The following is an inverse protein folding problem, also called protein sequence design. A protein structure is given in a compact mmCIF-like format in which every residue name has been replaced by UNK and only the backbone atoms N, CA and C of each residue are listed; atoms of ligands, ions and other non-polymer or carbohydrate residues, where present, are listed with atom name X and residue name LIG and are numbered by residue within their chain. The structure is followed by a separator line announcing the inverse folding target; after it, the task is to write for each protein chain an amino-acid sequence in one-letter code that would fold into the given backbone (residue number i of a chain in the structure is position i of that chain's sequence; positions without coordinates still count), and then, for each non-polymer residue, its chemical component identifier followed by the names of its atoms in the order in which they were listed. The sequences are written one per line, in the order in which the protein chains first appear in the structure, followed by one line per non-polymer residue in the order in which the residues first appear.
data_IF_583406828534
#
_entry.id   IF_583406828534
#
_cell.length_a   1.000
_cell.length_b   1.000
_cell.length_c   1.000
_cell.angle_alpha   90.00
_cell.angle_beta   90.00
_cell.angle_gamma   90.00
#
_symmetry.space_group_name_H-M   'P 1'
#
loop_
_entity.id
_entity.type
_entity.pdbx_description
1 polymer ?
#
# COMPACT_ATOMS: atom_id res chain seq x y z
N UNK A 1 9.12 15.48 -7.60
CA UNK A 1 10.27 15.23 -6.91
C UNK A 1 10.22 14.12 -5.78
N UNK A 2 10.92 12.91 -6.24
CA UNK A 2 10.50 12.21 -5.13
C UNK A 2 10.75 11.89 -3.61
N UNK A 3 10.11 12.88 -3.39
CA UNK A 3 10.15 12.82 -1.67
C UNK A 3 9.76 11.72 -0.68
N UNK A 4 11.22 11.44 -0.03
CA UNK A 4 10.41 10.01 1.40
C UNK A 4 9.29 11.09 1.97
N UNK A 5 7.89 10.57 1.51
CA UNK A 5 6.45 10.42 2.16
C UNK A 5 6.87 10.29 3.92
N UNK A 6 7.41 9.31 4.30
CA UNK A 6 7.46 10.00 5.82
C UNK A 6 8.11 10.83 6.54
N UNK A 7 9.40 11.32 5.44
CA UNK A 7 10.07 12.46 6.25
C UNK A 7 9.67 14.00 6.26
N UNK A 8 8.57 13.72 4.66
CA UNK A 8 7.73 14.80 4.98
C UNK A 8 6.60 14.97 6.09
N UNK A 9 5.49 13.43 6.26
CA UNK A 9 4.97 13.52 7.63
C UNK A 9 5.44 13.94 8.46
N UNK A 10 6.47 13.51 8.46
CA UNK A 10 7.22 13.49 9.80
C UNK A 10 7.50 15.42 10.32
N UNK A 11 8.06 16.00 9.34
CA UNK A 11 8.23 17.55 9.63
C UNK A 11 7.19 18.25 9.27
N UNK A 12 5.78 17.65 8.68
CA UNK A 12 4.58 18.29 8.79
C UNK A 12 4.37 18.19 9.84
N UNK A 13 3.75 17.07 10.66
CA UNK A 13 3.51 16.25 11.71
C UNK A 13 4.15 16.80 12.92
N UNK A 14 5.15 16.49 13.01
CA UNK A 14 5.98 16.87 14.27
C UNK A 14 7.33 17.60 14.49
N UNK A 15 7.06 18.32 13.24
CA UNK A 15 8.17 19.43 13.00
C UNK A 15 9.41 19.60 12.98
N UNK A 16 9.72 17.94 12.66
CA UNK A 16 11.27 17.49 12.75
C UNK A 16 11.64 16.39 11.82
N UNK A 17 12.98 15.97 11.40
CA UNK A 17 12.91 15.12 10.33
C UNK A 17 13.89 13.88 10.95
N UNK A 18 13.85 13.39 12.19
CA UNK A 18 14.68 12.83 13.26
C UNK A 18 13.77 11.25 12.75
N UNK A 19 14.97 10.49 12.83
CA UNK A 19 14.96 9.18 12.12
C UNK A 19 13.78 8.62 12.97
N UNK A 20 14.10 8.95 14.51
CA UNK A 20 13.02 8.44 15.46
C UNK A 20 11.38 9.18 14.90
N UNK A 21 11.01 10.74 14.56
CA UNK A 21 9.75 10.66 13.86
C UNK A 21 9.66 9.93 12.53
N UNK A 22 10.93 10.16 11.56
CA UNK A 22 9.96 9.22 10.75
C UNK A 22 9.12 8.02 11.09
N UNK A 23 9.83 7.43 11.84
CA UNK A 23 9.62 6.19 12.25
C UNK A 23 7.95 6.36 12.66
N UNK A 24 7.99 7.08 13.76
CA UNK A 24 6.14 7.67 14.11
C UNK A 24 4.98 8.02 13.22
N UNK A 25 6.16 9.06 11.96
CA UNK A 25 5.34 9.18 10.43
C UNK A 25 4.85 8.27 10.13
N UNK A 26 6.17 7.27 9.67
CA UNK A 26 5.63 5.83 9.17
C UNK A 26 4.26 4.92 9.63
N UNK A 27 4.27 4.67 11.11
CA UNK A 27 3.06 3.74 11.91
C UNK A 27 1.93 5.04 11.07
N UNK A 28 2.04 6.23 11.58
CA UNK A 28 0.98 7.17 11.06
C UNK A 28 0.17 7.36 10.12
N UNK A 29 1.18 7.15 9.09
CA UNK A 29 0.71 7.25 7.47
C UNK A 29 0.29 5.54 6.97
N UNK A 30 0.87 4.69 7.67
CA UNK A 30 -0.03 3.28 7.36
C UNK A 30 -1.35 3.12 7.88
N UNK A 31 -1.20 3.56 9.23
CA UNK A 31 -2.42 3.55 10.66
C UNK A 31 -3.23 4.06 9.51
N UNK A 32 -3.47 5.17 9.63
CA UNK A 32 -4.78 5.96 8.89
C UNK A 32 -5.21 5.56 7.83
N UNK A 33 -4.54 5.08 6.93
CA UNK A 33 -4.59 4.79 5.66
C UNK A 33 -5.56 3.11 5.84
N UNK A 34 -5.41 2.86 7.12
CA UNK A 34 -5.86 1.25 7.67
C UNK A 34 -7.04 1.50 8.60
N UNK A 35 -7.44 2.48 9.10
CA UNK A 35 -8.11 3.36 9.59
C UNK A 35 -8.45 2.99 10.99
N UNK A 36 -6.56 2.91 11.32
CA UNK A 36 -6.23 2.72 13.03
C UNK A 36 -7.09 3.67 13.86
N UNK A 37 -7.16 3.32 15.32
CA UNK A 37 -7.90 4.23 16.06
C UNK A 37 -6.85 4.75 17.02
N UNK A 38 -6.77 5.96 17.44
CA UNK A 38 -5.38 6.39 18.41
C UNK A 38 -5.04 5.51 19.64
N UNK A 39 -5.85 4.88 19.67
CA UNK A 39 -5.59 3.50 21.18
C UNK A 39 -4.09 2.41 20.18
N UNK A 40 -4.57 2.47 19.28
CA UNK A 40 -3.79 1.20 18.73
C UNK A 40 -2.40 1.91 18.34
N UNK A 41 -2.36 3.44 17.71
CA UNK A 41 -1.63 3.99 17.53
C UNK A 41 -0.90 4.39 18.58
N UNK A 42 -1.23 4.35 19.87
CA UNK A 42 -0.37 5.13 20.68
C UNK A 42 0.44 3.92 21.09
N UNK A 43 -0.11 2.91 20.96
CA UNK A 43 0.83 1.88 21.48
C UNK A 43 2.05 1.66 20.48
N UNK A 44 1.69 1.83 18.85
CA UNK A 44 3.06 1.46 18.36
C UNK A 44 4.19 2.61 18.03
N UNK A 45 3.48 4.07 18.24
CA UNK A 45 4.47 4.57 18.38
C UNK A 45 4.81 5.47 20.15
N UNK A 46 4.30 4.38 20.63
CA UNK A 46 4.51 4.46 22.32
C UNK A 46 4.45 6.00 22.88
N UNK A 47 3.39 6.90 22.86
CA UNK A 47 2.46 7.82 22.91
C UNK A 47 1.40 7.59 23.49
N UNK A 48 0.88 9.05 24.45
CA UNK A 48 -0.66 8.91 24.99
C UNK A 48 -1.51 8.66 24.31
N UNK A 49 -2.77 7.75 24.07
CA UNK A 49 -3.81 8.18 23.21
C UNK A 49 -4.25 9.55 23.08
N UNK A 50 -4.41 10.28 23.94
CA UNK A 50 -4.53 12.00 23.89
C UNK A 50 -3.91 12.54 22.30
N UNK A 51 -2.13 12.11 22.62
CA UNK A 51 -1.09 12.59 21.59
C UNK A 51 -1.41 11.70 20.34
N UNK A 52 -1.72 10.80 20.31
CA UNK A 52 -1.71 9.71 18.98
C UNK A 52 -2.87 10.30 18.36
N UNK A 53 -4.05 10.51 18.90
CA UNK A 53 -5.28 11.44 18.48
C UNK A 53 -5.20 12.87 17.67
N UNK A 54 -4.25 13.50 18.73
CA UNK A 54 -3.48 14.90 18.13
C UNK A 54 -2.94 15.01 16.52
N UNK A 55 -2.42 14.07 16.52
CA UNK A 55 -1.57 13.22 15.42
C UNK A 55 -2.31 12.76 14.30
N UNK A 56 -3.22 12.01 14.26
CA UNK A 56 -4.50 12.01 13.84
C UNK A 56 -5.39 12.80 12.95
N UNK A 57 -5.64 13.82 13.69
CA UNK A 57 -6.66 14.71 13.35
C UNK A 57 -5.57 16.30 12.68
N UNK A 58 -4.01 16.19 13.02
CA UNK A 58 -3.34 17.42 12.55
C UNK A 58 -2.82 16.37 11.19
N UNK A 59 -3.03 15.46 10.73
CA UNK A 59 -2.50 14.55 9.42
C UNK A 59 -3.51 14.71 8.80
N UNK A 60 -5.16 14.38 9.38
CA UNK A 60 -6.60 14.47 8.36
C UNK A 60 -6.32 16.07 8.34
N UNK A 61 -6.03 17.14 8.73
CA UNK A 61 -5.96 18.56 8.42
C UNK A 61 -5.48 19.09 7.59
N UNK A 62 -3.76 18.23 7.11
CA UNK A 62 -3.14 18.57 6.19
C UNK A 62 -3.46 17.97 4.82
N UNK A 63 -4.09 16.76 5.18
CA UNK A 63 -4.29 15.64 3.94
C UNK A 63 -5.88 15.71 3.95
N UNK A 64 -6.46 16.74 4.08
CA UNK A 64 -8.59 16.43 3.78
C UNK A 64 -8.82 15.48 2.98
N UNK A 65 -7.98 15.52 1.77
CA UNK A 65 -8.69 14.82 0.86
C UNK A 65 -8.80 13.00 1.24
N UNK A 66 -7.68 12.62 2.09
CA UNK A 66 -7.58 11.46 2.62
C UNK A 66 -9.01 11.12 3.41
N UNK A 67 -9.63 12.20 4.27
CA UNK A 67 -10.91 12.24 5.50
C UNK A 67 -12.13 12.10 4.18
N UNK A 68 -11.84 12.94 3.54
CA UNK A 68 -13.02 12.93 2.58
C UNK A 68 -12.83 11.06 1.84
N UNK A 69 -12.00 10.62 1.12
CA UNK A 69 -11.98 9.44 0.61
C UNK A 69 -12.65 8.56 1.91
N UNK A 70 -12.29 8.23 3.12
CA UNK A 70 -12.40 7.26 4.02
C UNK A 70 -13.87 7.75 4.28
N UNK A 71 -14.66 8.58 4.15
CA UNK A 71 -16.07 8.82 4.56
C UNK A 71 -16.87 8.93 3.55
N UNK A 72 -16.31 9.02 2.00
CA UNK A 72 -16.93 8.38 0.96
C UNK A 72 -16.91 7.01 0.76
N UNK A 73 -15.69 6.06 0.63
CA UNK A 73 -15.87 4.98 0.64
C UNK A 73 -17.11 4.22 2.09
N UNK A 74 -16.75 4.55 3.07
CA UNK A 74 -17.98 4.36 4.36
C UNK A 74 -19.03 4.03 3.67
N UNK A 75 -19.66 5.38 3.07
CA UNK A 75 -21.11 5.49 2.55
C UNK A 75 -21.00 5.17 1.41
N UNK A 76 -20.60 5.18 0.52
CA UNK A 76 -20.83 3.88 -0.59
C UNK A 76 -21.01 2.69 -0.06
N UNK A 77 -20.37 1.91 0.74
CA UNK A 77 -20.28 0.95 1.18
C UNK A 77 -21.67 0.31 2.04
N UNK A 78 -22.06 1.26 2.55
CA UNK A 78 -23.00 1.26 3.53
C UNK A 78 -24.82 1.07 2.50
N UNK A 79 -24.26 2.11 1.26
CA UNK A 79 -25.53 2.14 0.39
C UNK A 79 -25.73 0.76 -0.48
N UNK A 80 -24.21 0.72 -0.58
CA UNK A 80 -24.28 -0.72 -2.03
C UNK A 80 -24.08 -1.50 -1.63
N UNK A 81 -23.66 -1.76 -0.07
CA UNK A 81 -23.25 -2.84 0.90
C UNK A 81 -21.75 -3.90 0.14
N UNK A 82 -21.14 -3.02 -0.68
CA UNK A 82 -19.87 -3.35 -0.91
C UNK A 82 -19.14 -2.35 -1.30
N UNK A 83 -17.11 -2.46 -1.51
CA UNK A 83 -16.52 -1.18 -1.91
C UNK A 83 -16.12 -2.70 -2.82
N UNK A 84 -15.36 -1.52 -3.75
CA UNK A 84 -14.72 -2.06 -5.01
C UNK A 84 -12.85 -1.55 -5.56
N UNK A 85 -12.40 -2.16 -5.82
CA UNK A 85 -10.72 -1.73 -6.47
C UNK A 85 -10.63 -0.72 -7.48
N UNK A 86 -10.38 -0.31 -7.74
CA UNK A 86 -9.49 0.26 -9.39
C UNK A 86 -10.04 -0.33 -10.21
N UNK A 87 -9.81 -1.57 -10.05
CA UNK A 87 -10.10 -2.69 -11.36
C UNK A 87 -11.52 -3.44 -11.41
N UNK A 88 -12.40 -2.78 -10.26
CA UNK A 88 -13.37 -3.55 -9.61
C UNK A 88 -14.07 -4.89 -9.49
N UNK A 89 -13.02 -5.18 -8.70
CA UNK A 89 -12.95 -6.34 -7.87
C UNK A 89 -13.58 -5.34 -6.62
N UNK A 90 -14.86 -6.57 -6.15
CA UNK A 90 -15.29 -5.95 -5.32
C UNK A 90 -15.03 -7.03 -3.75
N UNK A 91 -15.61 -6.26 -2.55
CA UNK A 91 -15.40 -6.82 -1.34
C UNK A 91 -16.56 -6.84 -0.46
N UNK A 92 -17.77 -7.51 -0.15
CA UNK A 92 -19.25 -6.77 0.77
C UNK A 92 -19.08 -6.75 2.09
N UNK A 93 -19.50 -6.19 2.58
CA UNK A 93 -19.55 -5.10 3.72
C UNK A 93 -20.29 -5.54 4.97
N UNK A 94 -20.55 -7.00 5.13
CA UNK A 94 -22.10 -7.19 5.77
C UNK A 94 -21.95 -6.77 7.39
N UNK A 95 -20.22 -6.28 7.32
CA UNK A 95 -20.37 -5.76 9.46
C UNK A 95 -20.72 -4.51 9.23
N UNK A 96 -20.89 -3.73 8.54
CA UNK A 96 -21.18 -1.96 8.46
C UNK A 96 -22.96 -2.29 8.93
N UNK A 97 -23.86 -3.22 8.75
CA UNK A 97 -24.94 -3.59 9.46
C UNK A 97 -25.31 -4.04 10.42
N UNK A 98 -24.01 -4.62 11.35
CA UNK A 98 -24.01 -5.13 12.43
C UNK A 98 -24.69 -4.48 13.40
N UNK A 99 -25.57 -5.24 14.25
CA UNK A 99 -26.04 -3.90 15.58
C UNK A 99 -24.60 -4.12 16.91
N UNK A 100 -23.88 -5.26 16.69
CA UNK A 100 -22.71 -4.94 17.49
C UNK A 100 -21.03 -3.78 16.84
N UNK A 101 -21.39 -2.98 17.72
CA UNK A 101 -20.03 -1.73 17.56
C UNK A 101 -18.94 -2.35 17.01
N UNK A 102 -18.15 -2.78 17.54
CA UNK A 102 -17.22 -3.26 17.58
C UNK A 102 -16.84 -4.13 15.68
N UNK A 103 -18.09 -5.23 15.58
CA UNK A 103 -18.30 -5.51 14.47
C UNK A 103 -18.37 -4.07 13.27
N UNK A 104 -19.11 -3.75 13.33
CA UNK A 104 -19.41 -2.30 12.76
C UNK A 104 -18.21 -1.23 12.55
N UNK A 105 -17.20 -0.81 13.37
CA UNK A 105 -15.84 -0.29 13.56
C UNK A 105 -14.95 -1.15 12.84
N UNK A 106 -14.76 -2.87 12.67
CA UNK A 106 -14.47 -3.66 11.95
C UNK A 106 -14.67 -3.27 10.08
N UNK A 107 -16.21 -3.21 10.18
CA UNK A 107 -16.60 -3.21 8.54
C UNK A 107 -15.95 -1.39 8.19
N UNK A 108 -16.31 -0.78 8.98
CA UNK A 108 -15.69 0.57 8.30
C UNK A 108 -14.35 0.95 8.15
N UNK A 109 -13.62 0.09 8.90
CA UNK A 109 -11.70 0.08 8.53
C UNK A 109 -11.62 -0.76 7.42
N UNK A 110 -12.43 -1.61 7.28
CA UNK A 110 -12.93 -2.64 5.94
C UNK A 110 -12.74 -2.42 4.92
N UNK A 111 -13.83 -1.18 4.72
CA UNK A 111 -14.26 -0.19 3.95
C UNK A 111 -13.03 0.13 2.98
N UNK A 112 -12.55 1.04 3.90
CA UNK A 112 -11.52 1.78 3.59
C UNK A 112 -9.94 1.15 3.38
N UNK A 113 -9.74 0.23 4.08
CA UNK A 113 -8.76 -0.58 3.21
C UNK A 113 -8.85 -1.61 2.34
N UNK A 114 -9.61 -2.30 2.09
CA UNK A 114 -10.12 -3.23 1.36
C UNK A 114 -9.73 -2.66 -0.58
N UNK A 115 -10.48 -1.12 -0.53
CA UNK A 115 -9.93 -1.14 -2.31
C UNK A 115 -8.77 -0.81 -2.30
N UNK A 116 -8.03 0.07 -1.40
CA UNK A 116 -6.46 0.10 -1.18
C UNK A 116 -5.61 -1.20 -1.33
N UNK A 117 -5.68 -1.79 -0.30
CA UNK A 117 -4.94 -2.98 -0.77
C UNK A 117 -5.33 -3.64 -2.04
N UNK A 118 -6.61 -3.65 -2.47
CA UNK A 118 -6.87 -4.67 -3.23
C UNK A 118 -6.82 -3.85 -4.69
N UNK A 119 -6.61 -2.61 -4.51
CA UNK A 119 -6.33 -2.09 -6.18
C UNK A 119 -4.49 -2.37 -6.51
N UNK A 120 -3.68 -2.60 -5.15
CA UNK A 120 -2.46 -3.23 -5.28
C UNK A 120 -2.00 -4.22 -5.59
N UNK A 121 -2.74 -5.32 -5.00
CA UNK A 121 -3.18 -6.24 -5.61
C UNK A 121 -3.10 -6.82 -6.82
N UNK A 122 -4.53 -5.72 -7.65
CA UNK A 122 -4.41 -5.91 -8.83
C UNK A 122 -3.36 -5.32 -9.91
N UNK A 123 -2.81 -4.43 -9.45
CA UNK A 123 -1.48 -4.02 -10.26
C UNK A 123 -0.47 -4.97 -10.20
N UNK A 124 -0.25 -5.74 -9.17
CA UNK A 124 0.49 -6.33 -9.23
C UNK A 124 0.72 -7.84 -9.87
N UNK A 125 -1.31 -8.46 -10.29
CA UNK A 125 -1.04 -9.41 -10.58
C UNK A 125 -1.36 -8.55 -12.26
N UNK A 126 -1.71 -8.07 -12.60
CA UNK A 126 -1.66 -7.22 -14.26
C UNK A 126 0.25 -7.23 -14.36
N UNK A 127 0.79 -6.77 -13.62
CA UNK A 127 2.67 -6.98 -13.36
C UNK A 127 3.20 -8.31 -14.15
N UNK A 128 2.52 -9.34 -13.48
CA UNK A 128 2.47 -10.42 -13.14
C UNK A 128 2.35 -11.41 -15.03
N UNK A 129 1.29 -10.81 -15.10
CA UNK A 129 1.06 -11.28 -16.59
C UNK A 129 1.59 -10.75 -17.67
N UNK A 130 2.05 -9.35 -17.66
CA UNK A 130 2.73 -8.21 -18.46
C UNK A 130 4.07 -9.22 -18.57
N UNK A 131 5.00 -9.53 -17.35
CA UNK A 131 6.22 -10.39 -17.14
C UNK A 131 6.22 -11.71 -17.66
N UNK A 132 4.89 -12.55 -17.64
CA UNK A 132 4.88 -13.38 -18.12
C UNK A 132 4.94 -13.99 -19.75
N UNK A 133 3.86 -12.51 -20.41
CA UNK A 133 3.93 -12.67 -21.55
C UNK A 133 5.24 -12.16 -22.54
N UNK A 134 6.14 -11.16 -21.70
CA UNK A 134 7.23 -10.96 -22.10
C UNK A 134 8.24 -12.03 -22.08
N UNK A 135 8.36 -12.74 -20.99
CA UNK A 135 9.50 -14.13 -20.82
C UNK A 135 8.98 -15.05 -22.13
N UNK A 136 7.70 -15.31 -22.46
CA UNK A 136 7.19 -16.45 -23.18
C UNK A 136 7.37 -15.85 -24.99
N UNK A 137 7.29 -14.39 -24.96
CA UNK A 137 7.41 -13.85 -26.53
C UNK A 137 8.90 -13.17 -26.62
N UNK A 138 9.58 -13.79 -25.97
CA UNK A 138 10.85 -13.28 -25.91
C UNK A 138 11.99 -15.01 -26.01
N UNK A 139 11.27 -15.69 -25.83
CA UNK A 139 11.69 -16.84 -24.85
C UNK A 139 12.55 -17.33 -24.20
N UNK A 140 12.86 -16.44 -22.87
CA UNK A 140 13.55 -16.11 -22.07
C UNK A 140 13.51 -17.16 -21.22
N UNK A 141 14.25 -17.88 -20.46
CA UNK A 141 14.87 -19.08 -19.69
C UNK A 141 14.39 -18.44 -18.33
N UNK A 142 14.53 -16.74 -18.06
CA UNK A 142 14.08 -16.59 -16.50
C UNK A 142 12.85 -16.66 -16.05
N UNK A 143 12.36 -17.00 -14.68
CA UNK A 143 10.64 -17.06 -14.22
C UNK A 143 10.68 -16.66 -13.03
N UNK A 144 9.43 -16.21 -12.78
CA UNK A 144 8.78 -16.22 -11.93
C UNK A 144 8.66 -17.13 -10.49
N UNK A 145 9.26 -16.85 -9.48
CA UNK A 145 9.46 -18.48 -8.92
C UNK A 145 7.95 -18.12 -7.57
N UNK A 146 8.60 -16.55 -6.97
CA UNK A 146 7.42 -16.38 -5.80
C UNK A 146 6.69 -14.56 -5.84
N UNK A 147 5.41 -14.65 -5.28
CA UNK A 147 5.19 -13.36 -5.22
C UNK A 147 4.84 -13.32 -3.55
N UNK A 148 5.50 -12.32 -3.39
CA UNK A 148 5.22 -11.71 -1.84
C UNK A 148 5.21 -10.72 -1.33
N UNK A 149 3.45 -10.15 -0.77
CA UNK A 149 3.11 -8.57 -1.06
C UNK A 149 3.39 -7.88 -2.28
N UNK A 150 3.93 -6.95 -2.40
CA UNK A 150 4.37 -6.38 -3.77
C UNK A 150 5.96 -6.32 -4.13
N UNK A 151 6.26 -7.62 -3.72
CA UNK A 151 7.53 -8.11 -4.22
C UNK A 151 7.75 -9.20 -5.27
N UNK A 152 8.51 -9.45 -6.33
CA UNK A 152 8.60 -10.69 -7.37
C UNK A 152 9.85 -11.26 -7.56
N UNK A 153 9.77 -12.67 -6.90
CA UNK A 153 10.96 -13.02 -6.81
C UNK A 153 11.41 -14.26 -8.19
N UNK A 154 12.58 -14.04 -8.97
CA UNK A 154 12.66 -14.28 -10.48
C UNK A 154 14.16 -14.97 -10.38
N UNK A 155 14.10 -16.30 -10.68
CA UNK A 155 15.56 -16.80 -10.91
C UNK A 155 15.37 -16.44 -12.69
N UNK A 156 16.77 -15.98 -12.87
CA UNK A 156 16.93 -15.41 -14.04
C UNK A 156 18.65 -15.68 -14.09
N UNK A 157 19.10 -16.60 -15.59
CA UNK A 157 19.95 -16.72 -15.92
C UNK A 157 21.34 -15.55 -16.24
N UNK A 158 22.37 -15.72 -15.72
CA UNK A 158 23.02 -14.64 -15.87
C UNK A 158 23.22 -13.96 -16.96
N UNK A 159 23.18 -14.59 -18.39
CA UNK A 159 23.33 -14.04 -19.63
C UNK A 159 21.66 -13.49 -20.12
N UNK A 160 20.77 -13.33 -18.87
CA UNK A 160 19.47 -12.22 -19.00
C UNK A 160 19.17 -11.55 -18.09
N UNK A 161 20.63 -11.62 -17.06
CA UNK A 161 20.65 -10.63 -15.92
C UNK A 161 20.40 -8.77 -16.17
N UNK A 162 21.30 -8.66 -17.10
CA UNK A 162 21.30 -7.06 -17.24
C UNK A 162 20.08 -6.46 -18.13
N UNK A 163 19.26 -7.27 -18.49
CA UNK A 163 17.65 -7.03 -19.50
C UNK A 163 16.89 -7.10 -18.29
N UNK A 164 16.83 -8.24 -17.36
CA UNK A 164 15.99 -8.28 -16.87
C UNK A 164 15.75 -7.71 -15.58
N UNK A 165 16.85 -6.84 -15.18
CA UNK A 165 16.94 -5.88 -14.27
C UNK A 165 16.30 -4.32 -14.68
N UNK A 166 16.31 -4.67 -16.11
CA UNK A 166 15.73 -2.91 -16.52
C UNK A 166 14.47 -3.82 -16.90
N UNK A 167 14.08 -4.78 -17.20
CA UNK A 167 12.49 -4.85 -17.53
C UNK A 167 11.55 -5.21 -16.84
N UNK A 168 12.24 -5.93 -15.74
CA UNK A 168 11.17 -6.27 -14.66
C UNK A 168 10.58 -4.72 -13.79
N UNK A 169 11.53 -4.10 -13.51
CA UNK A 169 10.95 -2.73 -12.58
C UNK A 169 10.16 -1.73 -13.72
N UNK A 170 10.58 -1.72 -15.23
CA UNK A 170 9.71 -1.22 -16.11
C UNK A 170 8.08 -1.52 -15.86
N UNK A 171 8.12 -3.15 -16.06
CA UNK A 171 6.92 -3.96 -16.65
C UNK A 171 6.17 -3.05 -15.00
N UNK A 172 6.83 -3.67 -14.06
CA UNK A 172 5.82 -3.05 -12.77
C UNK A 172 5.56 -1.68 -12.79
N UNK A 173 6.04 -1.02 -13.03
CA UNK A 173 5.83 0.50 -13.38
C UNK A 173 4.82 0.64 -13.91
N UNK A 174 4.86 -0.11 -15.02
CA UNK A 174 3.60 0.77 -15.97
C UNK A 174 2.26 -0.69 -16.05
N UNK A 175 2.33 -1.19 -14.92
CA UNK A 175 1.44 -2.18 -15.01
C UNK A 175 -0.14 -1.23 -14.78
N UNK A 176 0.14 -0.12 -14.22
CA UNK A 176 -1.71 0.66 -13.81
C UNK A 176 -1.52 2.01 -14.25
N UNK A 177 -1.85 2.61 -15.20
CA UNK A 177 -2.33 4.27 -14.88
C UNK A 177 -2.73 4.76 -14.12
N UNK A 178 -1.91 5.55 -13.19
CA UNK A 178 -2.52 6.14 -11.89
C UNK A 178 -2.32 7.76 -11.94
N UNK A 179 -2.43 8.68 -11.34
CA UNK A 179 -2.21 9.77 -11.53
C UNK A 179 -0.87 10.53 -10.39
N UNK A 180 -0.39 9.09 -10.12
CA UNK A 180 1.13 9.43 -9.36
C UNK A 180 2.33 8.22 -10.08
N UNK A 181 3.56 8.31 -10.03
CA UNK A 181 4.30 7.39 -10.57
C UNK A 181 4.26 6.43 -9.99
N UNK A 182 4.14 5.23 -10.54
CA UNK A 182 4.58 3.96 -9.57
C UNK A 182 5.52 3.60 -9.58
N UNK A 183 6.93 3.40 -8.51
CA UNK A 183 8.33 3.07 -9.10
C UNK A 183 8.25 1.74 -8.31
N UNK A 184 9.19 0.79 -9.01
CA UNK A 184 9.87 -0.31 -8.52
C UNK A 184 10.90 -0.63 -8.87
N UNK A 185 11.95 -0.84 -7.50
CA UNK A 185 13.61 -1.18 -7.92
C UNK A 185 13.49 -3.00 -8.03
N UNK A 186 14.97 -3.31 -8.36
CA UNK A 186 15.27 -4.38 -8.57
C UNK A 186 17.06 -4.98 -7.85
N UNK A 187 16.86 -5.55 -7.17
CA UNK A 187 17.87 -6.21 -6.16
C UNK A 187 18.66 -7.47 -7.25
N UNK A 188 19.49 -7.86 -6.95
CA UNK A 188 19.92 -9.27 -7.56
C UNK A 188 21.09 -9.92 -6.51
N UNK A 189 20.80 -11.24 -6.83
CA UNK A 189 22.06 -11.43 -5.44
C UNK A 189 21.59 -13.34 -5.48
N UNK A 190 22.48 -13.90 -5.42
CA UNK A 190 22.98 -15.37 -5.87
C UNK A 190 21.93 -16.10 -4.97
N UNK A 191 20.92 -15.85 -3.80
CA UNK A 191 20.10 -16.36 -2.74
C UNK A 191 19.04 -15.07 -2.12
N UNK A 192 17.98 -15.51 -1.98
CA UNK A 192 17.28 -14.41 -1.55
C UNK A 192 17.95 -13.69 -0.19
N UNK A 193 18.56 -14.10 0.22
CA UNK A 193 19.68 -13.40 1.69
C UNK A 193 20.28 -12.29 1.44
N UNK A 194 20.95 -12.34 0.07
CA UNK A 194 21.61 -11.62 -0.74
C UNK A 194 20.79 -10.34 -1.51
N UNK A 195 19.70 -10.62 -1.58
CA UNK A 195 18.67 -9.58 -1.97
C UNK A 195 18.94 -8.58 -0.81
N UNK A 196 19.08 -7.31 -1.50
CA UNK A 196 18.84 -6.29 0.05
C UNK A 196 18.79 -5.14 -1.51
#
# INVERSE_FOLDING_TARGET
QDLDIHSETAKEVFGSQTKEDRRKAKAVNFGIIYGIGAWSLSEDINVTPREAQAFIDKYLAIYPEIKQYMEDTIEFAKTNGYVKTMFHRRRYIQELSSPIFSVREFGKRTSMNAPIQGSAADILKIAMIDLYNYIEQNKKQSRLILQVHDELILEVPLKEKDEMMKVVPDIMSKAAKLKVKLVSSCDVGDNWYDLK
#
